data_IF_042115902606
#
_entry.id   IF_042115902606
#
_cell.length_a   1.000
_cell.length_b   1.000
_cell.length_c   1.000
_cell.angle_alpha   90.00
_cell.angle_beta   90.00
_cell.angle_gamma   90.00
#
_symmetry.space_group_name_H-M   'P 1'
#
loop_
_entity.id
_entity.type
_entity.pdbx_description
1 polymer ?
#
# COMPACT_ATOMS: atom_id res chain seq x y z
N UNK A 1 -17.92 15.37 -15.85
CA UNK A 1 -16.03 15.16 -15.87
C UNK A 1 -15.57 14.28 -14.50
N UNK A 2 -16.11 14.21 -13.41
CA UNK A 2 -15.50 13.66 -12.28
C UNK A 2 -15.19 12.22 -12.57
N UNK A 3 -16.89 11.24 -13.18
CA UNK A 3 -17.19 10.05 -13.06
C UNK A 3 -16.22 9.49 -14.34
N UNK A 4 -15.90 10.23 -15.72
CA UNK A 4 -15.12 9.85 -16.46
C UNK A 4 -13.20 9.31 -16.19
N UNK A 5 -13.18 10.60 -15.46
CA UNK A 5 -11.99 10.40 -14.44
C UNK A 5 -11.53 9.41 -13.81
N UNK A 6 -12.43 8.86 -12.33
CA UNK A 6 -12.57 8.32 -11.56
C UNK A 6 -12.20 6.93 -12.00
N UNK A 7 -13.52 6.56 -13.20
CA UNK A 7 -13.22 5.12 -14.00
C UNK A 7 -12.05 5.15 -14.70
N UNK A 8 -11.26 6.14 -15.29
CA UNK A 8 -10.04 5.92 -15.96
C UNK A 8 -9.11 5.84 -14.70
N UNK A 9 -8.91 6.58 -13.49
CA UNK A 9 -8.16 5.97 -12.55
C UNK A 9 -8.07 4.94 -12.02
N UNK A 10 -9.68 3.83 -12.25
CA UNK A 10 -9.44 2.87 -11.58
C UNK A 10 -8.96 2.11 -12.91
N UNK A 11 -9.46 1.57 -13.69
CA UNK A 11 -8.65 1.12 -15.32
C UNK A 11 -7.26 1.16 -14.89
N UNK A 12 -6.33 2.82 -14.67
CA UNK A 12 -5.18 2.96 -14.21
C UNK A 12 -4.74 1.90 -13.01
N UNK A 13 -5.08 2.50 -12.29
CA UNK A 13 -4.59 1.19 -10.74
C UNK A 13 -5.14 -0.44 -10.56
N UNK A 14 -5.77 -1.00 -11.84
CA UNK A 14 -6.03 -2.24 -12.17
C UNK A 14 -5.38 -2.60 -13.18
N UNK A 15 -4.75 -2.00 -14.23
CA UNK A 15 -4.49 -2.35 -15.75
C UNK A 15 -3.22 -2.55 -15.34
N UNK A 16 -2.28 -1.31 -14.91
CA UNK A 16 -1.12 -1.53 -14.50
C UNK A 16 -0.22 -2.74 -13.62
N UNK A 17 -1.25 -2.80 -12.67
CA UNK A 17 -0.34 -4.29 -12.45
C UNK A 17 -0.46 -5.47 -12.43
N UNK A 18 -1.93 -5.63 -13.17
CA UNK A 18 -2.34 -6.69 -13.84
C UNK A 18 -1.37 -6.92 -14.77
N UNK A 19 -0.89 -6.20 -15.93
CA UNK A 19 -0.18 -6.21 -16.67
C UNK A 19 1.48 -6.09 -16.96
N UNK A 20 1.67 -5.60 -15.55
CA UNK A 20 2.95 -5.68 -15.57
C UNK A 20 3.55 -6.04 -14.34
N UNK A 21 2.76 -5.95 -13.32
CA UNK A 21 3.08 -7.12 -11.54
C UNK A 21 2.72 -8.16 -11.58
N UNK A 22 1.56 -8.67 -12.57
CA UNK A 22 0.77 -9.79 -12.16
C UNK A 22 0.06 -10.00 -11.42
N UNK A 23 -1.00 -10.84 -10.72
CA UNK A 23 -1.85 -11.18 -9.82
C UNK A 23 -1.36 -10.89 -8.43
N UNK A 24 -0.29 -10.77 -8.03
CA UNK A 24 -0.01 -10.39 -6.64
C UNK A 24 -0.03 -8.78 -6.80
N UNK A 25 -0.06 -8.02 -7.29
CA UNK A 25 -0.01 -6.71 -7.34
C UNK A 25 -1.56 -6.14 -7.31
N UNK A 26 -1.67 -6.51 -8.27
CA UNK A 26 -3.63 -6.86 -8.47
C UNK A 26 -4.18 -7.09 -7.12
N UNK A 27 -3.54 -7.97 -6.51
CA UNK A 27 -4.77 -8.37 -5.25
C UNK A 27 -4.39 -7.61 -4.28
N UNK A 28 -3.30 -7.37 -3.93
CA UNK A 28 -2.74 -5.89 -2.80
C UNK A 28 -3.95 -4.59 -3.03
N UNK A 29 -3.72 -4.16 -4.26
CA UNK A 29 -3.85 -3.13 -4.83
C UNK A 29 -5.87 -3.57 -4.55
N UNK A 30 -6.59 -4.24 -5.13
CA UNK A 30 -7.71 -4.57 -4.66
C UNK A 30 -8.64 -4.86 -2.99
N UNK A 31 -7.71 -5.56 -2.72
CA UNK A 31 -8.11 -5.48 -1.14
C UNK A 31 -8.05 -4.30 -0.61
N UNK A 32 -7.03 -3.51 -0.98
CA UNK A 32 -6.74 -2.00 -0.47
C UNK A 32 -7.78 -0.47 -0.67
N UNK A 33 -8.11 -1.30 -2.08
CA UNK A 33 -9.64 -0.76 -2.69
C UNK A 33 -11.17 -1.21 -2.05
N UNK A 34 -10.78 -2.25 -2.06
CA UNK A 34 -11.85 -3.01 -1.30
C UNK A 34 -12.33 -2.24 0.05
N UNK A 35 -11.64 -2.46 0.79
CA UNK A 35 -11.44 -1.75 2.51
C UNK A 35 -11.57 -0.30 2.30
N UNK A 36 -11.05 0.01 1.58
CA UNK A 36 -11.69 1.68 1.39
C UNK A 36 -13.34 2.18 0.76
N UNK A 37 -13.19 1.17 0.40
CA UNK A 37 -14.70 0.91 -0.29
C UNK A 37 -16.21 0.74 0.84
N UNK A 38 -15.81 -0.39 2.08
CA UNK A 38 -16.46 -0.15 2.74
C UNK A 38 -16.24 0.98 4.18
N UNK A 39 -15.19 1.81 4.27
CA UNK A 39 -14.95 2.70 4.98
C UNK A 39 -15.82 3.93 4.11
N UNK A 40 -16.50 4.25 3.24
CA UNK A 40 -17.49 4.61 2.41
C UNK A 40 -16.39 6.14 2.13
N UNK A 41 -15.24 5.75 2.04
CA UNK A 41 -14.22 6.57 1.34
C UNK A 41 -14.01 7.02 0.21
N UNK A 42 -14.64 7.14 -0.39
CA UNK A 42 -14.26 6.63 -2.01
C UNK A 42 -14.73 8.30 -2.67
N UNK A 43 -13.54 9.03 -2.93
CA UNK A 43 -13.21 9.85 -3.81
C UNK A 43 -12.29 10.18 -4.66
N UNK A 44 -12.30 10.66 -5.94
CA UNK A 44 -11.25 10.95 -6.83
C UNK A 44 -9.90 11.19 -6.01
N UNK A 45 -9.85 12.55 -4.80
CA UNK A 45 -8.64 12.86 -4.85
C UNK A 45 -7.56 11.83 -3.83
N UNK A 46 -8.20 11.27 -3.21
CA UNK A 46 -7.75 9.46 -2.60
C UNK A 46 -7.13 8.52 -3.57
N UNK A 47 -7.99 8.44 -4.42
CA UNK A 47 -7.53 7.50 -5.75
C UNK A 47 -6.21 7.90 -6.45
N UNK A 48 -5.87 9.30 -6.46
CA UNK A 48 -4.81 9.86 -7.02
C UNK A 48 -3.84 9.53 -6.04
N UNK A 49 -3.77 9.97 -4.59
CA UNK A 49 -3.28 9.30 -3.90
C UNK A 49 -2.29 7.95 -3.39
N UNK A 50 -2.76 7.17 -4.88
CA UNK A 50 -2.60 6.11 -4.29
C UNK A 50 -1.56 5.81 -5.68
N UNK A 51 -1.78 6.65 -6.70
CA UNK A 51 -0.90 7.08 -7.97
C UNK A 51 0.91 6.13 -7.56
N UNK A 52 1.38 6.79 -6.75
CA UNK A 52 2.97 6.72 -6.75
C UNK A 52 3.07 5.69 -6.58
N UNK A 53 2.14 4.38 -5.83
CA UNK A 53 2.63 3.02 -5.84
C UNK A 53 3.09 2.81 -7.11
N UNK A 54 2.60 3.40 -8.21
CA UNK A 54 2.82 2.69 -9.84
C UNK A 54 4.29 2.37 -9.98
N UNK A 55 4.80 3.61 -9.56
CA UNK A 55 6.60 3.76 -9.73
C UNK A 55 7.41 2.15 -9.32
N UNK A 56 6.97 1.46 -8.26
CA UNK A 56 7.56 0.77 -7.86
C UNK A 56 7.34 -0.37 -9.14
N UNK A 57 6.09 -0.47 -9.42
CA UNK A 57 6.16 -1.54 -10.43
C UNK A 57 6.95 -1.33 -12.04
N UNK A 58 6.78 0.12 -12.44
CA UNK A 58 8.27 0.63 -13.15
C UNK A 58 9.48 0.56 -12.89
N UNK A 59 9.43 0.54 -11.28
CA UNK A 59 10.89 -0.20 -10.11
C UNK A 59 11.54 -1.69 -10.93
N UNK A 60 10.22 -2.39 -10.73
CA UNK A 60 10.31 -3.91 -11.21
C UNK A 60 10.09 -4.31 -12.69
N UNK A 61 9.97 -3.74 -13.17
CA UNK A 61 10.04 -4.11 -14.45
C UNK A 61 11.31 -3.58 -14.96
N UNK A 62 12.24 -2.70 -14.44
CA UNK A 62 13.06 -2.08 -15.22
C UNK A 62 14.53 -2.64 -14.74
N UNK A 63 14.18 -3.43 -13.48
CA UNK A 63 14.78 -4.52 -12.48
C UNK A 63 14.85 -6.20 -12.65
N UNK A 64 13.78 -6.43 -12.78
CA UNK A 64 12.97 -7.82 -12.62
C UNK A 64 13.34 -8.33 -11.16
N UNK A 65 13.34 -7.62 -10.30
CA UNK A 65 13.37 -7.25 -9.04
C UNK A 65 11.66 -7.83 -8.47
N UNK A 66 11.64 -9.19 -7.84
CA UNK A 66 10.79 -9.24 -7.52
C UNK A 66 10.43 -8.69 -6.18
N UNK A 67 11.41 -8.25 -5.13
CA UNK A 67 11.48 -7.80 -3.71
C UNK A 67 10.64 -6.35 -4.04
N UNK A 68 10.67 -5.43 -4.92
CA UNK A 68 10.41 -4.05 -5.43
C UNK A 68 8.88 -4.35 -4.93
N UNK A 69 8.05 -5.90 -4.47
CA UNK A 69 6.91 -5.88 -4.21
C UNK A 69 6.29 -5.56 -2.70
N UNK A 70 7.62 -5.98 -1.78
CA UNK A 70 7.47 -5.22 -0.44
C UNK A 70 7.14 -4.07 -0.45
N UNK A 71 8.09 -2.95 -1.04
CA UNK A 71 7.87 -1.62 -1.13
C UNK A 71 6.54 -1.08 -1.62
N UNK A 72 6.21 -1.58 -2.28
CA UNK A 72 4.89 -1.76 -2.86
C UNK A 72 3.46 -1.47 -2.13
N UNK A 73 3.27 -3.01 -1.55
CA UNK A 73 2.33 -3.22 -0.33
C UNK A 73 2.42 -2.42 0.68
N UNK A 74 4.03 -1.83 1.46
CA UNK A 74 3.72 -0.70 2.06
C UNK A 74 3.46 0.46 1.94
N UNK A 75 3.53 0.98 0.80
CA UNK A 75 2.81 1.97 0.58
C UNK A 75 1.34 1.80 0.40
N UNK A 76 0.62 0.62 -0.15
CA UNK A 76 -0.31 0.41 0.19
C UNK A 76 -1.05 0.50 1.68
N UNK A 77 -0.53 -0.45 2.26
CA UNK A 77 -0.58 -0.27 3.78
C UNK A 77 -0.65 0.66 4.52
N UNK A 78 0.10 1.54 4.19
CA UNK A 78 0.53 3.48 5.50
C UNK A 78 -0.84 3.89 4.35
N UNK A 79 -1.02 3.88 2.93
CA UNK A 79 -1.98 5.03 2.71
C UNK A 79 -3.29 4.62 3.30
N UNK A 80 -3.55 3.03 3.14
CA UNK A 80 -5.23 2.51 3.76
C UNK A 80 -5.20 2.98 4.70
N UNK A 81 -4.26 2.77 5.40
CA UNK A 81 -4.11 3.02 7.41
C UNK A 81 -4.79 4.31 7.34
N UNK A 82 -3.87 5.36 7.10
CA UNK A 82 -4.15 6.50 6.99
C UNK A 82 -5.35 7.31 6.54
N UNK A 83 -5.37 6.40 5.43
CA UNK A 83 -7.05 7.17 4.75
C UNK A 83 -7.89 6.55 5.93
N UNK A 84 -7.65 5.60 6.57
CA UNK A 84 -8.96 4.67 7.34
C UNK A 84 -8.54 5.63 9.09
N UNK A 85 -7.19 6.10 9.47
CA UNK A 85 -7.31 6.60 10.73
C UNK A 85 -7.74 7.90 10.75
N UNK A 86 -8.09 8.20 10.02
CA UNK A 86 -9.04 9.87 10.01
C UNK A 86 -10.26 10.10 10.44
N UNK A 87 -10.95 8.93 10.20
CA UNK A 87 -12.18 8.47 11.28
C UNK A 87 -12.09 8.01 12.43
N UNK A 88 -11.21 6.71 12.41
CA UNK A 88 -11.23 5.87 13.67
C UNK A 88 -9.74 5.41 13.06
N UNK A 89 -8.76 6.05 14.67
CA UNK A 89 -7.53 4.93 14.93
C UNK A 89 -7.47 3.41 14.91
N UNK A 90 -8.27 3.05 14.85
CA UNK A 90 -8.86 1.29 15.09
C UNK A 90 -9.12 0.85 13.54
N UNK A 91 -9.82 1.70 12.68
CA UNK A 91 -10.18 1.65 11.52
C UNK A 91 -8.81 1.50 10.86
N UNK A 92 -7.92 2.60 11.14
CA UNK A 92 -6.89 2.60 10.42
C UNK A 92 -6.12 1.36 11.11
N UNK A 93 -5.82 1.22 11.97
CA UNK A 93 -4.94 0.02 12.12
C UNK A 93 -5.71 -1.40 11.48
N UNK A 94 -6.67 -1.85 11.87
CA UNK A 94 -7.43 -3.27 11.61
C UNK A 94 -6.82 -2.80 9.89
N UNK A 95 -7.56 -1.87 8.75
CA UNK A 95 -7.34 -1.44 7.35
C UNK A 95 -5.74 -2.00 7.16
N UNK A 96 -4.87 -1.99 7.47
CA UNK A 96 -3.53 -1.73 7.60
C UNK A 96 -2.91 -3.30 7.51
N UNK A 97 -3.61 -3.76 9.07
CA UNK A 97 -2.98 -5.44 9.32
C UNK A 97 -4.08 -5.88 8.12
N UNK A 98 -5.39 -5.61 7.79
CA UNK A 98 -5.54 -6.36 6.30
C UNK A 98 -5.06 -6.68 5.03
N UNK A 99 -3.91 -5.22 5.10
CA UNK A 99 -3.36 -5.48 3.79
C UNK A 99 -2.12 -6.11 3.61
N UNK A 100 -1.23 -6.37 5.40
CA UNK A 100 -0.17 -6.43 5.52
C UNK A 100 -0.38 -8.32 5.56
N UNK A 101 -1.83 -8.79 6.01
CA UNK A 101 -2.12 -10.04 5.85
C UNK A 101 -2.67 -10.84 4.87
N UNK A 102 -3.02 -9.87 3.66
CA UNK A 102 -2.96 -10.07 2.38
C UNK A 102 -1.89 -10.19 1.62
N UNK A 103 -0.75 -9.85 2.02
CA UNK A 103 0.99 -9.84 1.63
C UNK A 103 1.63 -11.25 2.24
N UNK A 104 1.07 -10.99 3.41
CA UNK A 104 2.18 -12.46 3.92
C UNK A 104 1.14 -13.73 3.26
N UNK A 105 -0.15 -13.51 3.15
CA UNK A 105 -0.89 -14.99 2.70
C UNK A 105 -0.31 -15.41 1.02
N UNK A 106 -0.09 -14.26 0.50
CA UNK A 106 0.36 -14.04 -0.91
C UNK A 106 2.31 -14.46 -0.89
N UNK A 107 3.06 -14.19 -0.30
CA UNK A 107 4.44 -14.88 -0.06
C UNK A 107 4.29 -16.37 0.31
N UNK A 108 3.15 -16.33 1.57
CA UNK A 108 3.25 -17.96 1.79
C UNK A 108 2.87 -18.57 0.89
N UNK A 109 1.74 -18.16 -0.36
CA UNK A 109 1.69 -18.84 -1.71
C UNK A 109 2.71 -19.15 -2.56
N UNK A 110 3.72 -18.52 -3.02
CA UNK A 110 4.73 -18.06 -3.65
C UNK A 110 6.12 -18.85 -2.87
N UNK A 111 5.66 -19.16 -1.95
CA UNK A 111 6.38 -20.44 -1.18
C UNK A 111 8.20 -19.44 -0.28
N UNK A 112 8.08 -18.29 0.16
CA UNK A 112 8.82 -17.57 0.86
C UNK A 112 9.25 -18.37 2.13
N UNK A 113 10.51 -18.11 2.31
CA UNK A 113 11.06 -19.12 3.58
C UNK A 113 10.41 -18.46 5.21
N UNK A 114 9.96 -19.06 5.94
CA UNK A 114 9.26 -18.76 7.03
C UNK A 114 10.13 -17.68 7.80
N UNK A 115 11.38 -17.49 8.06
CA UNK A 115 12.53 -16.63 8.78
C UNK A 115 12.30 -15.21 7.82
N UNK A 116 11.85 -15.09 6.46
CA UNK A 116 11.34 -14.13 5.87
C UNK A 116 10.55 -13.55 6.05
N UNK A 117 9.50 -14.46 5.87
CA UNK A 117 7.79 -14.20 6.37
C UNK A 117 7.90 -13.14 7.86
N UNK A 118 8.15 -14.09 8.25
CA UNK A 118 8.55 -13.56 10.05
C UNK A 118 9.03 -11.92 10.27
N UNK A 119 9.93 -11.48 9.08
CA UNK A 119 11.30 -10.66 9.14
C UNK A 119 10.66 -9.38 8.74
N UNK A 120 9.64 -9.69 7.68
CA UNK A 120 8.72 -8.96 6.72
C UNK A 120 7.68 -8.43 7.69
N UNK A 121 6.57 -9.27 8.24
CA UNK A 121 5.71 -9.10 9.29
C UNK A 121 6.19 -7.88 10.39
N UNK A 122 7.37 -8.41 11.14
CA UNK A 122 8.00 -7.51 11.84
C UNK A 122 8.21 -6.12 11.03
N UNK A 123 8.80 -5.73 10.29
CA UNK A 123 9.45 -5.00 9.62
C UNK A 123 8.21 -3.83 9.36
N UNK A 124 6.67 -4.83 8.37
CA UNK A 124 5.70 -4.23 7.76
C UNK A 124 4.63 -3.33 9.55
N UNK A 125 4.80 -4.03 10.52
CA UNK A 125 4.39 -3.72 11.91
C UNK A 125 4.70 -2.24 12.12
N UNK A 126 6.30 -2.32 12.17
CA UNK A 126 7.07 -1.09 12.76
C UNK A 126 6.27 -0.17 11.48
N UNK A 127 6.78 -0.18 10.28
CA UNK A 127 6.69 0.54 9.81
C UNK A 127 5.00 1.48 9.71
N UNK A 128 3.79 -0.06 9.87
CA UNK A 128 2.74 0.72 10.66
C UNK A 128 2.24 1.76 11.32
N UNK A 129 2.83 1.18 12.92
CA UNK A 129 2.50 1.64 13.75
C UNK A 129 3.16 3.53 13.81
N UNK A 130 4.71 3.02 13.14
CA UNK A 130 5.12 4.68 13.06
C UNK A 130 4.35 5.67 12.09
N UNK A 131 3.99 5.25 11.03
CA UNK A 131 3.08 5.93 10.23
C UNK A 131 1.95 6.56 10.60
N UNK A 132 1.25 5.80 11.27
CA UNK A 132 0.14 6.07 11.77
C UNK A 132 0.26 7.12 13.16
N UNK A 133 1.65 7.00 13.86
CA UNK A 133 2.20 7.77 14.65
C UNK A 133 2.56 9.44 13.96
N UNK A 134 2.98 8.97 12.89
CA UNK A 134 3.55 10.48 12.59
C UNK A 134 2.70 11.56 11.63
N UNK A 135 1.56 10.55 11.42
CA UNK A 135 0.25 10.90 11.07
C UNK A 135 -0.16 11.84 11.62
N UNK A 136 -0.65 11.48 13.18
CA UNK A 136 -0.79 11.94 14.38
C UNK A 136 -0.54 13.00 14.52
N UNK A 137 0.94 13.46 14.59
CA UNK A 137 1.49 14.71 14.83
C UNK A 137 1.61 15.76 13.29
N UNK A 138 0.98 14.97 12.21
CA UNK A 138 1.36 15.98 11.37
C UNK A 138 0.02 16.48 10.74
N UNK A 139 -0.19 17.30 10.03
CA UNK A 139 -1.21 17.89 9.10
C UNK A 139 -2.23 17.30 8.60
N UNK A 140 -3.63 16.40 8.90
CA UNK A 140 -4.16 15.63 8.36
C UNK A 140 -4.43 16.10 6.97
N UNK A 141 -3.63 16.07 5.90
CA UNK A 141 -3.32 16.55 4.78
C UNK A 141 -3.62 15.31 3.17
N UNK A 142 -3.74 15.61 2.24
CA UNK A 142 -3.50 14.53 1.33
C UNK A 142 -2.20 14.38 0.87
N UNK A 143 -1.44 15.62 0.74
CA UNK A 143 -0.03 15.64 0.86
C UNK A 143 1.22 14.66 1.96
N UNK A 144 0.42 14.82 3.07
CA UNK A 144 1.19 14.56 4.32
C UNK A 144 0.66 12.73 4.48
N UNK A 145 -0.07 12.51 3.65
CA UNK A 145 -0.29 10.71 3.55
C UNK A 145 0.85 10.24 2.87
N UNK A 146 0.84 11.00 1.48
CA UNK A 146 1.39 10.75 0.34
C UNK A 146 2.82 10.59 0.75
N UNK A 147 3.50 11.71 1.77
CA UNK A 147 4.63 11.73 1.85
C UNK A 147 5.16 10.86 3.19
N UNK A 148 4.12 10.44 4.05
CA UNK A 148 4.31 9.23 5.15
C UNK A 148 4.44 8.17 4.27
N UNK A 149 3.38 7.74 3.87
CA UNK A 149 3.30 6.55 2.47
C UNK A 149 4.43 6.57 1.75
N UNK A 150 5.20 7.48 1.37
CA UNK A 150 6.03 7.32 0.36
C UNK A 150 7.64 6.83 1.56
N UNK A 151 7.78 7.84 2.62
CA UNK A 151 8.46 7.44 3.91
C UNK A 151 8.97 5.81 3.94
N UNK A 152 7.44 5.56 4.35
CA UNK A 152 7.43 4.11 4.70
C UNK A 152 7.85 2.97 3.93
N UNK A 153 7.20 3.59 2.52
CA UNK A 153 7.75 2.49 1.33
C UNK A 153 9.29 2.29 0.80
N UNK A 154 9.92 4.04 1.23
CA UNK A 154 11.31 4.05 1.24
C UNK A 154 12.26 3.17 2.20
N UNK A 155 11.61 3.12 3.35
CA UNK A 155 12.21 2.63 4.36
C UNK A 155 12.30 1.09 4.48
N UNK A 156 10.69 0.30 3.86
CA UNK A 156 11.08 -0.60 3.78
C UNK A 156 11.89 -1.71 2.29
N UNK A 157 12.11 -0.41 1.50
CA UNK A 157 13.42 -0.76 0.31
C UNK A 157 14.48 -0.85 1.40
N UNK A 158 14.57 0.06 2.08
CA UNK A 158 15.86 0.02 2.76
C UNK A 158 16.40 -0.94 3.72
N UNK A 159 15.04 -1.67 4.28
CA UNK A 159 14.87 -3.00 5.08
C UNK A 159 15.54 -3.98 4.31
N UNK A 160 15.58 -3.91 3.07
CA UNK A 160 16.05 -5.08 1.85
C UNK A 160 17.12 -5.20 1.79
N UNK A 161 17.82 -4.05 2.06
CA UNK A 161 19.19 -4.30 2.36
C UNK A 161 19.95 -4.88 3.45
N UNK A 162 19.37 -5.21 4.81
CA UNK A 162 19.83 -5.53 5.66
C UNK A 162 19.75 -6.81 5.72
#
# INVERSE_FOLDING_TARGET
MHRVLFILLLLFLFGIPLQFGGYPWLAICLVALVIQCFGLLWNVSRLVTLLPCLLWIGVFQLTDNREMFFPYVIYFTSQTALICSAQNVWLGTFSGVGVVATFLGIRFFQAAPIPVLILEFGIALAILETAILAFRSTRRSAISKVLISGMASLLALASLLI
#
